data_IF_823933891732
#
_entry.id   IF_823933891732
#
_cell.length_a   1.000
_cell.length_b   1.000
_cell.length_c   1.000
_cell.angle_alpha   90.00
_cell.angle_beta   90.00
_cell.angle_gamma   90.00
#
_symmetry.space_group_name_H-M   'P 1'
#
loop_
_entity.id
_entity.type
_entity.pdbx_description
1 polymer ?
#
# COMPACT_ATOMS: atom_id res chain seq x y z
N UNK A 1 1.66 -10.24 10.08
CA UNK A 1 0.33 -9.29 9.28
C UNK A 1 -0.82 -10.12 8.33
N UNK A 2 -1.50 -9.83 7.80
CA UNK A 2 -2.56 -10.20 6.77
C UNK A 2 -3.22 -9.86 5.47
N UNK A 3 -3.81 -9.94 4.82
CA UNK A 3 -5.35 -9.48 3.95
C UNK A 3 -6.15 -10.44 3.71
N UNK A 4 -7.56 -10.47 4.42
CA UNK A 4 -8.27 -11.27 3.82
C UNK A 4 -9.51 -10.36 3.57
N UNK A 5 -10.30 -10.77 2.70
CA UNK A 5 -11.14 -10.31 1.61
C UNK A 5 -12.60 -10.82 2.52
N UNK A 6 -13.27 -10.31 3.30
CA UNK A 6 -14.51 -10.66 3.70
C UNK A 6 -16.14 -10.26 3.03
N UNK A 7 -15.49 -9.48 1.75
CA UNK A 7 -16.74 -8.78 1.14
C UNK A 7 -16.58 -8.49 0.08
N UNK A 8 -17.33 -8.37 -1.02
CA UNK A 8 -16.98 -7.70 -2.20
C UNK A 8 -18.14 -7.44 -3.17
N UNK A 9 -18.32 -6.23 -4.15
CA UNK A 9 -19.79 -5.99 -4.97
C UNK A 9 -19.08 -6.08 -6.23
N UNK A 10 -19.93 -6.42 -6.96
CA UNK A 10 -19.47 -6.50 -8.38
C UNK A 10 -18.07 -7.07 -9.12
N UNK A 11 -18.33 -7.01 -10.67
CA UNK A 11 -17.32 -7.66 -11.57
C UNK A 11 -16.66 -7.06 -12.44
N UNK A 12 -15.91 -7.74 -13.68
CA UNK A 12 -15.50 -7.19 -14.61
C UNK A 12 -16.87 -6.69 -15.67
N UNK A 13 -18.44 -7.49 -15.43
CA UNK A 13 -19.35 -7.25 -15.77
C UNK A 13 -20.23 -6.43 -15.91
N UNK A 14 -20.17 -5.89 -14.07
CA UNK A 14 -20.33 -4.91 -13.28
C UNK A 14 -20.24 -3.41 -14.00
N UNK A 15 -18.56 -3.39 -14.45
CA UNK A 15 -18.25 -2.10 -14.77
C UNK A 15 -18.55 -1.84 -16.10
N UNK A 16 -18.70 -2.86 -17.14
CA UNK A 16 -19.14 -2.92 -18.29
C UNK A 16 -20.53 -2.41 -18.36
N UNK A 17 -21.70 -2.67 -17.07
CA UNK A 17 -22.88 -2.71 -17.11
C UNK A 17 -22.92 -1.07 -17.02
N UNK A 18 -22.36 -1.14 -16.10
CA UNK A 18 -21.97 0.82 -15.63
C UNK A 18 -22.02 1.82 -16.86
N UNK A 19 -20.66 1.54 -17.52
CA UNK A 19 -20.62 2.09 -18.75
C UNK A 19 -21.55 2.39 -19.93
N UNK A 20 -21.97 1.23 -20.19
CA UNK A 20 -23.48 1.36 -21.13
C UNK A 20 -24.32 1.89 -20.67
N UNK A 21 -24.83 1.87 -19.19
CA UNK A 21 -26.06 2.66 -18.99
C UNK A 21 -25.88 4.14 -19.40
N UNK A 22 -25.05 5.09 -20.02
CA UNK A 22 -25.17 5.54 -20.80
C UNK A 22 -25.63 5.77 -22.21
N UNK A 23 -25.43 4.55 -22.58
CA UNK A 23 -26.23 4.20 -24.15
C UNK A 23 -27.86 3.15 -23.93
N UNK A 24 -27.86 2.95 -22.70
CA UNK A 24 -29.29 2.10 -22.89
C UNK A 24 -29.02 0.64 -23.66
N UNK A 25 -27.75 0.17 -23.51
CA UNK A 25 -27.37 -1.18 -24.60
C UNK A 25 -26.80 -2.66 -23.26
N UNK A 26 -27.63 -3.39 -23.55
CA UNK A 26 -26.64 -4.27 -22.03
C UNK A 26 -25.48 -4.74 -22.98
N UNK A 27 -24.38 -5.78 -22.04
CA UNK A 27 -23.78 -6.21 -22.48
C UNK A 27 -23.81 -7.78 -23.27
N UNK A 28 -23.00 -7.70 -24.72
CA UNK A 28 -23.37 -8.62 -25.86
C UNK A 28 -22.10 -9.39 -25.37
N UNK A 29 -20.66 -9.37 -25.68
CA UNK A 29 -19.54 -9.91 -25.98
C UNK A 29 -18.25 -9.74 -24.98
N UNK A 30 -17.56 -10.66 -24.42
CA UNK A 30 -16.59 -10.82 -23.84
C UNK A 30 -15.20 -10.05 -24.22
N UNK A 31 -14.77 -10.01 -25.58
CA UNK A 31 -13.75 -9.20 -25.80
C UNK A 31 -14.28 -8.17 -26.58
N UNK A 32 -15.68 -7.46 -26.63
CA UNK A 32 -16.09 -6.28 -26.23
C UNK A 32 -15.85 -5.22 -24.98
N UNK A 33 -16.27 -6.22 -24.33
CA UNK A 33 -16.18 -6.17 -22.95
C UNK A 33 -14.62 -5.86 -22.62
N UNK A 34 -13.68 -6.75 -22.58
CA UNK A 34 -11.95 -6.11 -22.63
C UNK A 34 -11.94 -4.87 -22.57
N UNK A 35 -11.83 -4.71 -24.54
CA UNK A 35 -11.84 -3.84 -24.99
C UNK A 35 -12.32 -2.28 -24.50
N UNK A 36 -13.86 -2.16 -24.23
CA UNK A 36 -13.93 -1.35 -23.37
C UNK A 36 -13.40 -0.95 -22.07
N UNK A 37 -13.41 -1.96 -20.81
CA UNK A 37 -12.40 -1.33 -19.97
C UNK A 37 -11.20 -0.80 -20.10
N UNK A 38 -10.33 -1.32 -21.41
CA UNK A 38 -9.05 -0.99 -21.44
C UNK A 38 -9.00 0.32 -21.72
N UNK A 39 -10.13 0.99 -23.07
CA UNK A 39 -10.45 1.92 -23.18
C UNK A 39 -10.77 3.08 -21.97
N UNK A 40 -11.47 2.92 -21.20
CA UNK A 40 -11.97 3.63 -19.92
C UNK A 40 -11.02 3.74 -19.23
N UNK A 41 -9.86 2.72 -18.99
CA UNK A 41 -8.82 3.04 -18.07
C UNK A 41 -7.79 3.68 -18.69
N UNK A 42 -7.62 3.67 -19.79
CA UNK A 42 -6.66 4.52 -20.64
C UNK A 42 -7.05 5.79 -20.80
N UNK A 43 -8.04 6.36 -21.09
CA UNK A 43 -9.33 7.46 -21.02
C UNK A 43 -9.58 7.41 -20.18
N UNK A 44 -8.97 7.19 -18.66
CA UNK A 44 -9.45 7.86 -17.26
C UNK A 44 -10.95 7.99 -16.83
N UNK A 45 -11.78 7.40 -17.49
CA UNK A 45 -12.76 7.36 -16.71
C UNK A 45 -12.89 6.40 -15.38
N UNK A 46 -13.45 7.18 -14.68
CA UNK A 46 -13.22 6.33 -13.34
C UNK A 46 -14.89 6.19 -12.79
N UNK A 47 -16.05 6.45 -13.09
CA UNK A 47 -17.18 6.33 -11.90
C UNK A 47 -17.39 4.85 -12.57
N UNK A 48 -17.20 4.83 -13.97
CA UNK A 48 -17.63 2.94 -13.82
C UNK A 48 -16.80 1.43 -12.58
N UNK A 49 -15.72 2.29 -12.60
CA UNK A 49 -15.01 1.21 -11.89
C UNK A 49 -15.15 1.53 -10.14
N UNK A 50 -15.75 3.14 -9.92
CA UNK A 50 -16.22 3.10 -8.70
C UNK A 50 -17.53 2.08 -7.94
N UNK A 51 -18.10 1.97 -9.11
CA UNK A 51 -19.64 1.19 -9.11
C UNK A 51 -18.99 -0.50 -8.29
N UNK A 52 -17.97 -0.88 -8.47
CA UNK A 52 -17.22 -2.09 -7.64
C UNK A 52 -16.93 -1.64 -6.12
N UNK A 53 -17.07 -2.40 -4.99
CA UNK A 53 -16.53 -2.52 -4.14
C UNK A 53 -15.49 -3.35 -3.55
N UNK A 54 -14.15 -3.42 -2.29
CA UNK A 54 -14.70 -4.48 -1.91
C UNK A 54 -14.20 -4.34 -0.45
N UNK A 55 -14.17 -5.21 0.77
CA UNK A 55 -13.78 -4.82 1.87
C UNK A 55 -12.79 -6.16 2.56
N UNK A 56 -11.79 -5.79 3.30
CA UNK A 56 -10.98 -6.40 3.41
C UNK A 56 -10.75 -6.72 5.35
N UNK A 57 -10.34 -7.55 5.60
CA UNK A 57 -9.64 -7.30 7.24
C UNK A 57 -8.25 -7.45 6.91
N UNK A 58 -7.57 -6.45 7.46
CA UNK A 58 -6.13 -6.17 7.38
C UNK A 58 -5.51 -6.16 9.05
N UNK A 59 -4.63 -6.82 9.07
CA UNK A 59 -3.98 -6.78 10.01
C UNK A 59 -2.23 -6.36 9.42
N UNK A 60 -1.99 -5.83 10.15
CA UNK A 60 -0.45 -4.40 9.76
C UNK A 60 0.11 -4.05 11.63
N UNK A 61 1.32 -3.53 11.34
CA UNK A 61 2.02 -2.76 12.04
C UNK A 61 1.60 -1.75 11.84
N UNK A 62 1.75 -0.67 12.86
CA UNK A 62 1.06 0.63 13.60
C UNK A 62 1.78 1.74 12.35
N UNK A 63 3.37 1.60 12.55
CA UNK A 63 3.97 2.28 11.08
C UNK A 63 3.27 2.18 9.66
N UNK A 64 2.91 1.25 9.40
CA UNK A 64 2.17 1.01 8.43
C UNK A 64 1.01 1.55 7.81
N UNK A 65 0.05 1.20 9.17
CA UNK A 65 -0.89 1.58 8.87
C UNK A 65 -1.08 3.53 8.94
N UNK A 66 -0.26 4.39 9.63
CA UNK A 66 -0.48 5.70 9.56
C UNK A 66 0.24 6.03 8.29
N UNK A 67 0.96 5.60 7.21
CA UNK A 67 1.23 5.51 5.69
C UNK A 67 -0.23 5.06 5.37
N UNK A 68 -0.67 4.17 5.36
CA UNK A 68 -1.74 3.61 4.56
C UNK A 68 -2.99 4.71 4.44
N UNK A 69 -3.22 5.44 6.01
CA UNK A 69 -3.87 5.56 6.27
C UNK A 69 -4.39 7.19 5.83
N UNK A 70 -3.36 7.49 4.84
CA UNK A 70 -3.22 8.62 3.92
C UNK A 70 -4.45 8.44 2.53
N UNK A 71 -4.51 7.53 2.40
CA UNK A 71 -5.52 7.04 1.32
C UNK A 71 -7.23 7.15 1.81
N UNK A 72 -7.32 8.45 1.65
CA UNK A 72 -8.77 8.84 2.58
C UNK A 72 -10.10 8.83 1.28
N UNK A 73 -10.12 7.89 0.45
CA UNK A 73 -10.83 7.26 -0.39
C UNK A 73 -11.59 6.09 -0.10
N UNK A 74 -11.60 5.58 1.19
CA UNK A 74 -11.95 4.48 1.79
C UNK A 74 -12.80 4.21 3.03
N UNK A 75 -13.57 3.66 3.53
CA UNK A 75 -13.72 3.20 4.84
C UNK A 75 -12.99 2.53 5.69
N UNK A 76 -12.43 3.26 7.03
CA UNK A 76 -11.53 2.30 7.94
C UNK A 76 -12.76 2.28 9.75
N UNK A 77 -12.70 1.02 9.93
CA UNK A 77 -12.71 0.67 11.02
C UNK A 77 -11.79 0.29 11.78
N UNK A 78 -10.77 0.50 12.96
CA UNK A 78 -9.87 0.29 13.18
C UNK A 78 -10.13 -0.25 14.76
N UNK A 79 -9.81 -1.59 15.04
CA UNK A 79 -9.41 -2.15 16.43
C UNK A 79 -9.00 -1.11 17.24
N UNK A 80 -10.00 -1.38 18.54
CA UNK A 80 -8.84 0.11 19.44
C UNK A 80 -8.65 -0.01 20.97
N UNK A 81 -7.22 -0.03 20.88
CA UNK A 81 -6.79 -0.37 22.05
C UNK A 81 -7.33 0.74 23.46
N UNK A 82 -8.50 1.27 23.42
CA UNK A 82 -9.11 2.10 24.35
C UNK A 82 -9.91 0.68 24.94
N UNK A 83 -10.43 -0.35 23.98
CA UNK A 83 -11.86 -1.27 24.54
C UNK A 83 -11.27 -2.14 24.97
N UNK A 84 -9.82 -2.85 24.32
CA UNK A 84 -9.40 -3.82 24.39
C UNK A 84 -7.90 -4.32 24.33
N UNK A 85 -7.14 -4.72 25.36
CA UNK A 85 -5.82 -5.22 25.43
C UNK A 85 -4.79 -5.56 24.24
N UNK A 86 -3.92 -5.21 23.58
CA UNK A 86 -3.29 -5.31 22.36
C UNK A 86 -2.14 -6.52 22.38
N UNK A 87 -2.77 -7.15 21.34
CA UNK A 87 -2.12 -8.77 21.69
C UNK A 87 -0.19 -8.11 21.84
N UNK A 88 0.45 -9.36 22.23
CA UNK A 88 1.50 -9.28 22.07
C UNK A 88 2.17 -9.70 20.77
N UNK A 89 2.09 -8.49 20.12
CA UNK A 89 2.41 -8.81 18.37
C UNK A 89 3.04 -7.45 17.91
N UNK A 90 4.58 -8.12 17.38
CA UNK A 90 5.04 -6.70 16.67
C UNK A 90 5.92 -6.47 15.69
N UNK A 91 5.82 -6.31 14.42
CA UNK A 91 7.03 -6.36 13.46
C UNK A 91 8.38 -6.33 13.87
N UNK A 92 9.11 -7.36 13.31
CA UNK A 92 10.39 -7.47 13.36
C UNK A 92 11.00 -7.67 11.74
N UNK A 93 11.54 -6.89 11.49
CA UNK A 93 12.26 -6.68 10.11
C UNK A 93 13.35 -8.00 9.45
N UNK A 94 13.10 -8.06 8.09
CA UNK A 94 14.23 -9.54 8.68
C UNK A 94 15.36 -9.02 8.22
N UNK A 95 16.93 -9.67 7.99
CA UNK A 95 18.07 -9.07 9.10
C UNK A 95 18.53 -8.82 7.36
N UNK A 96 18.61 -9.05 6.19
CA UNK A 96 18.20 -8.71 4.68
C UNK A 96 17.39 -7.46 4.85
N UNK A 97 16.19 -7.02 4.85
CA UNK A 97 15.75 -5.99 5.31
C UNK A 97 16.50 -4.46 6.08
N UNK A 98 17.08 -5.00 6.78
CA UNK A 98 18.10 -3.92 7.65
C UNK A 98 19.26 -3.28 6.95
N UNK A 99 18.84 -2.09 5.99
CA UNK A 99 19.54 -1.48 5.39
C UNK A 99 19.60 0.32 5.40
N UNK A 100 20.62 0.87 5.47
CA UNK A 100 21.08 1.86 5.24
C UNK A 100 19.85 2.63 4.66
N UNK A 101 20.04 4.00 4.93
CA UNK A 101 18.65 5.39 4.60
C UNK A 101 19.52 5.56 2.95
N UNK A 102 18.68 5.20 2.16
CA UNK A 102 19.34 5.46 0.45
C UNK A 102 19.64 6.74 0.34
N UNK A 103 20.49 7.44 -0.31
CA UNK A 103 21.22 8.63 -0.73
C UNK A 103 20.65 9.46 -1.70
N UNK A 104 19.76 8.59 -2.32
CA UNK A 104 19.06 9.25 -3.93
C UNK A 104 17.69 9.10 -3.45
N UNK A 105 16.94 8.51 -2.26
CA UNK A 105 16.17 8.81 -2.22
C UNK A 105 15.64 9.23 -0.39
N UNK A 106 14.82 10.20 -0.41
CA UNK A 106 15.03 10.65 1.30
C UNK A 106 13.43 9.60 1.80
N UNK A 107 13.10 8.94 1.18
CA UNK A 107 12.04 7.53 1.53
C UNK A 107 12.63 5.80 1.93
N UNK A 108 13.25 6.27 0.78
CA UNK A 108 13.94 4.94 0.66
C UNK A 108 15.32 4.02 1.67
N UNK A 109 15.44 2.55 1.50
CA UNK A 109 16.78 2.28 1.96
C UNK A 109 16.99 1.44 1.11
N UNK A 110 18.62 1.28 0.95
CA UNK A 110 19.48 1.22 -0.26
C UNK A 110 20.91 1.11 0.61
N UNK A 111 21.75 -0.11 0.06
CA UNK A 111 23.80 -0.40 0.28
C UNK A 111 23.30 -1.77 1.60
N UNK A 112 24.54 -1.37 1.90
CA UNK A 112 24.82 -2.67 3.05
C UNK A 112 25.22 -2.16 4.69
N UNK A 113 25.04 -2.79 5.31
CA UNK A 113 25.24 -2.59 6.96
C UNK A 113 26.12 -3.91 7.41
N UNK A 114 27.04 -3.76 8.04
CA UNK A 114 27.82 -5.18 8.09
C UNK A 114 26.62 -6.17 9.53
N UNK A 115 27.04 -7.59 8.96
CA UNK A 115 26.10 -8.36 8.95
C UNK A 115 25.76 -8.27 10.78
N UNK A 116 27.11 -8.53 11.93
CA UNK A 116 26.64 -8.17 13.44
C UNK A 116 26.30 -7.08 13.66
N UNK A 117 26.38 -5.95 13.10
CA UNK A 117 25.75 -4.80 13.54
C UNK A 117 24.39 -4.77 13.03
N UNK A 118 23.92 -5.21 12.01
CA UNK A 118 22.41 -5.83 11.39
C UNK A 118 21.65 -6.28 12.73
N UNK A 119 23.16 -7.42 13.27
CA UNK A 119 22.10 -8.31 14.29
C UNK A 119 22.19 -7.86 15.50
N UNK A 120 22.78 -6.64 15.88
CA UNK A 120 22.79 -5.97 17.33
C UNK A 120 21.67 -4.80 16.94
N UNK A 121 21.17 -4.27 15.79
CA UNK A 121 20.31 -3.65 15.60
C UNK A 121 18.66 -4.22 15.51
N UNK A 122 18.98 -5.25 14.88
CA UNK A 122 17.70 -6.42 15.53
C UNK A 122 17.05 -6.99 16.73
N UNK A 123 18.36 -7.04 17.80
CA UNK A 123 18.27 -7.23 19.05
C UNK A 123 17.49 -6.01 19.84
N UNK A 124 18.02 -4.37 19.79
CA UNK A 124 17.81 -3.62 19.67
C UNK A 124 16.31 -3.16 19.60
N UNK A 125 15.54 -3.29 18.83
CA UNK A 125 14.15 -3.15 18.12
C UNK A 125 13.71 -4.62 19.01
N UNK A 126 13.59 -5.55 18.73
CA UNK A 126 13.36 -6.57 19.38
C UNK A 126 13.10 -6.58 21.12
N UNK A 127 14.23 -6.40 22.08
CA UNK A 127 14.28 -6.03 23.27
C UNK A 127 13.40 -4.87 23.77
N UNK A 128 13.89 -3.63 22.99
CA UNK A 128 12.87 -2.13 23.23
C UNK A 128 11.52 -2.95 22.72
N UNK A 129 10.79 -3.63 22.14
CA UNK A 129 9.47 -3.93 22.19
C UNK A 129 8.74 -5.03 22.99
N UNK A 130 9.50 -5.61 23.48
CA UNK A 130 9.49 -6.97 24.87
C UNK A 130 8.90 -5.83 26.03
N UNK A 131 9.96 -4.89 25.91
CA UNK A 131 10.11 -3.85 27.60
C UNK A 131 9.10 -3.05 27.36
N UNK A 132 8.79 -2.14 26.42
CA UNK A 132 7.50 -1.61 26.14
C UNK A 132 5.93 -1.99 26.60
N UNK A 133 6.41 -3.24 25.45
CA UNK A 133 5.09 -4.24 25.85
C UNK A 133 4.55 -4.45 27.82
N UNK A 134 5.81 -5.36 28.48
CA UNK A 134 5.86 -5.64 29.72
C UNK A 134 5.33 -4.00 30.46
N UNK A 135 5.94 -3.33 30.17
CA UNK A 135 5.33 -1.85 30.68
C UNK A 135 4.12 -1.44 30.41
N UNK A 136 3.94 -1.51 29.31
CA UNK A 136 1.87 -1.76 28.64
C UNK A 136 1.05 -2.47 29.74
N UNK A 137 1.67 -3.69 29.92
CA UNK A 137 0.92 -4.27 31.17
C UNK A 137 1.03 -3.76 32.39
N UNK A 138 1.84 -3.50 32.78
CA UNK A 138 2.41 -2.93 34.22
C UNK A 138 1.42 -1.41 34.39
N UNK A 139 1.21 -1.13 33.56
CA UNK A 139 0.84 0.14 33.67
C UNK A 139 -1.06 0.11 33.50
N UNK A 140 -1.74 -1.04 32.96
CA UNK A 140 -2.69 -1.51 33.18
C UNK A 140 -2.90 -2.52 34.35
N UNK A 141 -1.95 -2.57 35.08
CA UNK A 141 -1.82 -4.27 36.19
C UNK A 141 -2.36 -4.93 35.79
N UNK A 142 -2.05 -5.66 34.69
CA UNK A 142 -2.81 -7.34 33.89
C UNK A 142 -1.13 -7.58 34.03
N UNK A 143 -1.46 -9.29 33.92
CA UNK A 143 -0.47 -10.19 33.78
C UNK A 143 -0.74 -10.52 32.11
N UNK A 144 0.27 -12.21 32.23
CA UNK A 144 -0.21 -12.76 30.29
C UNK A 144 -1.18 -12.92 29.79
N UNK A 145 -2.17 -12.94 30.58
CA UNK A 145 -3.77 -13.75 30.03
C UNK A 145 -4.51 -12.43 30.06
N UNK A 146 -4.19 -11.27 30.96
CA UNK A 146 -5.10 -10.11 31.07
C UNK A 146 -5.48 -10.19 32.05
N UNK A 147 -5.23 -11.05 33.02
CA UNK A 147 -6.05 -10.92 34.47
C UNK A 147 -5.00 -10.17 35.80
N UNK A 148 -5.83 -9.51 36.86
CA UNK A 148 -5.37 -8.81 37.60
C UNK A 148 -3.92 -9.20 38.18
N UNK A 149 -2.71 -8.66 38.34
CA UNK A 149 -1.59 -8.61 38.94
C UNK A 149 -1.65 -8.52 40.30
N UNK A 150 -2.50 -7.32 40.52
CA UNK A 150 -2.45 -7.38 42.28
C UNK A 150 -3.11 -6.52 42.51
N UNK A 151 -4.19 -7.23 43.49
CA UNK A 151 -5.20 -6.13 44.12
C UNK A 151 -4.87 -5.12 44.58
N UNK A 152 -3.92 -4.66 45.69
CA UNK A 152 -3.71 -3.49 46.40
C UNK A 152 -3.03 -2.52 45.43
N UNK A 153 -2.78 -2.30 44.30
CA UNK A 153 -2.56 -1.58 43.26
C UNK A 153 -3.53 -1.16 42.04
N UNK A 154 -3.58 0.25 41.45
CA UNK A 154 -4.70 0.19 40.58
C UNK A 154 -3.94 0.82 39.58
N UNK A 155 -4.40 -0.21 38.14
CA UNK A 155 -3.63 0.35 36.65
C UNK A 155 -4.48 1.74 36.16
N UNK A 156 -3.46 1.82 35.48
CA UNK A 156 -3.92 3.38 34.81
C UNK A 156 -4.76 2.76 33.14
N UNK A 157 -6.02 4.03 33.04
CA UNK A 157 -6.79 4.00 31.75
C UNK A 157 -5.94 3.17 30.28
N UNK A 158 -6.40 2.25 29.69
CA UNK A 158 -5.57 1.88 28.50
C UNK A 158 -5.64 3.07 27.43
N UNK A 159 -6.20 3.50 27.54
CA UNK A 159 -6.23 4.83 26.82
C UNK A 159 -4.47 5.78 26.78
N UNK A 160 -4.63 5.87 28.17
CA UNK A 160 -3.05 6.38 28.47
C UNK A 160 -2.01 5.36 28.45
N UNK A 161 -2.20 4.07 29.26
CA UNK A 161 -1.28 2.77 29.17
C UNK A 161 -0.60 2.64 27.92
N UNK A 162 -1.78 3.16 26.54
CA UNK A 162 -1.03 2.30 25.62
C UNK A 162 -0.41 3.79 24.69
N UNK A 163 -0.02 4.57 25.11
CA UNK A 163 0.93 5.54 24.93
C UNK A 163 2.41 4.81 24.33
N UNK A 164 2.97 4.11 25.36
CA UNK A 164 4.33 2.98 25.58
C UNK A 164 4.28 2.01 24.49
N UNK A 165 3.31 1.94 23.90
CA UNK A 165 3.67 0.77 22.57
C UNK A 165 4.44 1.45 21.59
N UNK A 166 5.49 -0.02 20.56
CA UNK A 166 5.88 0.64 20.03
C UNK A 166 5.27 0.66 18.85
N UNK A 167 5.55 1.64 17.69
CA UNK A 167 4.71 1.62 16.01
C UNK A 167 5.10 0.33 15.67
N UNK A 168 6.20 -0.28 15.83
CA UNK A 168 6.03 -2.36 14.95
C UNK A 168 4.66 -2.76 16.07
N UNK A 169 4.33 -2.40 16.70
CA UNK A 169 2.98 -2.89 17.27
C UNK A 169 1.51 -3.33 16.30
N UNK A 170 1.36 -4.20 16.21
CA UNK A 170 -0.04 -4.91 15.09
C UNK A 170 -1.12 -4.35 15.55
N UNK A 171 -1.64 -3.73 14.44
CA UNK A 171 -3.12 -3.15 14.63
C UNK A 171 -3.95 -4.38 13.35
N UNK A 172 -5.46 -4.17 13.75
CA UNK A 172 -5.98 -4.32 13.03
C UNK A 172 -7.29 -3.63 12.55
N UNK A 173 -7.82 -3.58 11.25
CA UNK A 173 -8.75 -2.68 10.59
C UNK A 173 -9.88 -3.61 9.47
N UNK A 174 -10.89 -3.51 9.48
CA UNK A 174 -11.92 -3.68 8.27
C UNK A 174 -11.22 -2.05 7.48
N UNK A 175 -11.03 -2.17 5.80
CA UNK A 175 -10.90 -1.23 5.40
C UNK A 175 -11.62 -1.52 3.69
N UNK A 176 -12.92 -1.11 3.41
CA UNK A 176 -13.56 -1.01 1.99
C UNK A 176 -13.11 0.17 1.60
N UNK A 177 -13.45 0.18 0.03
CA UNK A 177 -12.38 0.65 -0.94
C UNK A 177 -13.73 0.55 -2.03
N UNK A 178 -13.79 1.66 -3.24
CA UNK A 178 -14.26 0.90 -4.10
C UNK A 178 -12.96 0.45 -5.23
N UNK A 179 -13.53 -0.17 -6.32
CA UNK A 179 -12.45 -0.37 -7.77
C UNK A 179 -10.83 0.76 -7.76
N UNK A 180 -11.31 1.84 -8.13
CA UNK A 180 -10.69 2.80 -8.94
C UNK A 180 -10.17 3.32 -7.77
N UNK A 181 -10.30 3.61 -6.29
CA UNK A 181 -9.75 4.13 -5.34
C UNK A 181 -8.34 2.91 -4.86
N UNK A 182 -9.07 1.91 -5.35
CA UNK A 182 -7.86 0.37 -4.84
C UNK A 182 -6.25 0.30 -5.78
N UNK A 183 -6.98 0.92 -7.04
CA UNK A 183 -5.96 0.62 -8.07
C UNK A 183 -5.26 1.94 -7.88
N UNK A 184 -5.96 3.27 -7.51
CA UNK A 184 -4.87 4.22 -6.99
C UNK A 184 -4.01 3.96 -5.81
N UNK A 185 -4.54 3.30 -5.19
CA UNK A 185 -3.51 3.13 -4.00
C UNK A 185 -2.67 1.68 -4.20
N UNK A 186 -3.16 0.58 -5.05
CA UNK A 186 -2.03 -0.30 -6.03
C UNK A 186 -1.36 0.55 -6.82
N UNK A 187 -1.47 1.83 -7.66
CA UNK A 187 -0.05 2.04 -8.16
C UNK A 187 0.67 2.82 -7.54
N UNK A 188 0.36 3.06 -6.37
CA UNK A 188 1.42 3.86 -5.34
C UNK A 188 2.21 3.42 -4.58
N UNK A 189 1.55 2.21 -3.86
CA UNK A 189 2.54 1.00 -3.21
C UNK A 189 2.79 -0.51 -3.45
N UNK A 190 2.23 -0.95 -4.60
CA UNK A 190 2.80 -1.65 -5.57
C UNK A 190 4.54 -0.97 -6.18
N UNK A 191 4.55 0.00 -6.42
CA UNK A 191 5.72 0.62 -6.76
C UNK A 191 7.01 0.60 -5.77
N UNK A 192 8.04 0.35 -6.96
CA UNK A 192 9.12 -0.30 -6.37
C UNK A 192 9.88 0.92 -5.15
N UNK A 193 9.55 2.15 -5.62
CA UNK A 193 10.01 3.31 -4.62
C UNK A 193 9.35 3.75 -3.30
N UNK A 194 7.85 2.60 -2.62
CA UNK A 194 7.38 2.47 -1.74
C UNK A 194 8.39 1.69 -0.94
N UNK A 195 7.90 1.97 0.44
CA UNK A 195 8.41 1.21 1.54
C UNK A 195 8.17 -0.35 1.38
N UNK A 196 8.85 -1.15 1.50
CA UNK A 196 8.83 -2.68 1.09
C UNK A 196 7.31 -2.80 2.30
N UNK A 197 7.38 -2.51 3.90
CA UNK A 197 6.71 -2.88 3.84
C UNK A 197 4.50 -3.27 3.61
N UNK A 198 4.86 -1.85 3.31
CA UNK A 198 3.50 -1.54 2.19
C UNK A 198 3.36 -2.26 1.40
N UNK A 199 4.47 -2.62 0.60
CA UNK A 199 4.40 -3.45 -1.08
C UNK A 199 4.24 -4.63 -0.90
N UNK A 200 4.41 -5.68 -0.07
CA UNK A 200 3.86 -6.79 0.31
C UNK A 200 2.36 -6.82 0.41
N UNK A 201 2.16 -5.95 1.39
CA UNK A 201 0.73 -5.60 0.95
C UNK A 201 -0.19 -5.25 0.16
N UNK A 202 -0.13 -4.36 -0.71
CA UNK A 202 -0.19 -4.30 -2.04
C UNK A 202 -0.12 -5.50 -2.90
N UNK A 203 1.31 -6.09 -2.65
CA UNK A 203 1.41 -7.31 -3.80
C UNK A 203 0.47 -8.45 -3.69
N UNK A 204 -0.04 -8.66 -2.23
CA UNK A 204 -1.25 -9.52 -2.19
C UNK A 204 -2.67 -9.26 -2.35
N UNK A 205 -2.75 -7.70 -1.93
CA UNK A 205 -3.93 -7.42 -2.79
C UNK A 205 -4.35 -6.93 -4.20
N UNK A 206 -3.34 -7.16 -4.55
CA UNK A 206 -2.96 -7.10 -6.33
C UNK A 206 -3.29 -8.38 -6.75
N UNK A 207 -2.80 -9.36 -6.26
CA UNK A 207 -3.11 -10.75 -6.67
C UNK A 207 -4.76 -11.10 -6.43
N UNK A 208 -5.10 -10.51 -5.24
CA UNK A 208 -6.48 -10.73 -5.10
C UNK A 208 -7.81 -9.71 -6.31
N UNK A 209 -7.03 -8.65 -6.31
CA UNK A 209 -7.48 -8.18 -7.47
C UNK A 209 -7.51 -8.57 -8.98
N UNK A 210 -6.41 -9.75 -9.27
CA UNK A 210 -6.62 -10.14 -10.48
C UNK A 210 -7.40 -11.64 -10.37
N UNK A 211 -7.93 -11.99 -8.95
CA UNK A 211 -8.74 -13.01 -9.10
C UNK A 211 -10.39 -12.17 -8.90
N UNK A 212 -10.37 -11.47 -8.54
CA UNK A 212 -11.76 -10.69 -8.51
C UNK A 212 -12.50 -10.04 -9.97
N UNK A 213 -11.43 -9.21 -10.50
CA UNK A 213 -11.41 -8.56 -12.01
C UNK A 213 -10.46 -8.49 -12.93
N UNK A 214 -10.47 -9.90 -13.16
CA UNK A 214 -9.03 -9.95 -14.27
C UNK A 214 -9.30 -9.55 -15.08
N UNK A 215 -10.23 -9.00 -16.06
CA UNK A 215 -10.03 -8.36 -17.55
C UNK A 215 -9.41 -6.80 -16.78
N UNK A 216 -9.98 -5.84 -15.72
CA UNK A 216 -9.64 -4.75 -14.63
C UNK A 216 -8.27 -5.23 -14.64
N UNK A 217 -8.06 -6.14 -14.05
CA UNK A 217 -6.53 -6.29 -13.72
C UNK A 217 -5.38 -6.29 -14.53
N UNK A 218 -5.72 -7.11 -15.86
CA UNK A 218 -4.96 -6.68 -16.66
C UNK A 218 -5.09 -5.25 -17.75
N UNK A 219 -5.93 -4.58 -17.54
CA UNK A 219 -5.80 -3.34 -18.15
C UNK A 219 -5.37 -2.56 -16.98
N UNK A 220 -5.74 -2.75 -15.58
CA UNK A 220 -4.58 -1.87 -14.78
C UNK A 220 -3.10 -1.95 -15.22
N UNK A 221 -2.37 -3.04 -15.30
CA UNK A 221 -0.97 -3.83 -15.69
C UNK A 221 -0.75 -2.71 -16.47
N UNK A 222 -1.65 -2.40 -17.57
CA UNK A 222 -0.55 -2.25 -19.15
C UNK A 222 -0.80 -0.71 -18.64
N UNK A 223 -2.01 -0.26 -18.01
CA UNK A 223 -2.49 1.32 -18.26
C UNK A 223 -1.96 2.49 -17.21
N UNK A 224 -1.11 1.18 -16.34
CA UNK A 224 -0.82 2.20 -14.60
C UNK A 224 0.31 1.82 -14.34
N UNK A 225 0.55 0.33 -14.06
CA UNK A 225 1.79 -0.16 -13.63
C UNK A 225 2.57 -0.42 -14.57
N UNK A 226 2.40 -1.04 -15.78
CA UNK A 226 3.42 -1.44 -16.81
C UNK A 226 3.70 0.46 -17.60
N UNK A 227 3.16 1.43 -17.24
CA UNK A 227 2.78 2.97 -18.30
C UNK A 227 3.91 3.75 -17.40
N UNK A 228 4.43 4.77 -18.84
CA UNK A 228 4.93 6.33 -18.19
C UNK A 228 4.12 7.23 -18.62
N UNK A 229 4.31 7.73 -17.79
CA UNK A 229 3.88 9.33 -17.42
C UNK A 229 4.47 10.10 -17.69
N UNK A 230 4.93 10.72 -19.12
CA UNK A 230 5.53 11.74 -19.28
C UNK A 230 4.98 13.29 -19.28
N UNK A 231 6.45 14.34 -19.00
CA UNK A 231 5.74 15.54 -19.18
C UNK A 231 5.27 16.22 -20.64
N UNK A 232 4.99 17.08 -21.26
CA UNK A 232 5.17 17.88 -22.32
C UNK A 232 6.61 18.10 -22.47
N UNK A 233 7.15 18.60 -22.06
CA UNK A 233 8.98 18.68 -22.12
C UNK A 233 9.63 17.34 -22.51
N UNK A 234 9.05 15.96 -21.75
CA UNK A 234 9.57 15.20 -21.86
C UNK A 234 9.21 14.50 -23.50
N UNK A 235 7.81 14.87 -23.31
CA UNK A 235 6.98 14.38 -25.44
C UNK A 235 8.41 14.77 -26.44
N UNK A 236 8.77 16.11 -25.82
CA UNK A 236 9.05 17.31 -27.15
C UNK A 236 10.53 16.99 -27.38
N UNK A 237 11.47 16.30 -26.34
CA UNK A 237 12.76 15.97 -25.90
C UNK A 237 12.33 14.19 -27.00
N UNK A 238 11.75 13.58 -26.69
CA UNK A 238 11.46 12.62 -27.67
C UNK A 238 11.43 12.60 -28.75
N UNK A 239 10.76 13.48 -29.20
CA UNK A 239 10.09 13.65 -30.64
C UNK A 239 11.61 14.42 -31.23
N UNK A 240 12.08 15.03 -30.68
CA UNK A 240 13.45 15.36 -31.27
C UNK A 240 14.55 14.34 -31.14
N UNK A 241 14.70 13.68 -30.25
CA UNK A 241 15.60 12.97 -30.47
C UNK A 241 15.05 11.39 -31.71
N UNK A 242 13.57 11.32 -31.98
CA UNK A 242 13.45 10.38 -32.67
C UNK A 242 13.51 11.02 -34.00
N UNK A 243 14.09 12.16 -34.39
CA UNK A 243 14.61 12.75 -35.69
C UNK A 243 15.55 12.88 -35.62
N UNK A 244 16.73 12.46 -35.06
CA UNK A 244 17.94 11.98 -35.28
C UNK A 244 18.90 13.69 -35.11
N UNK A 245 18.24 14.28 -34.15
CA UNK A 245 18.96 15.58 -33.97
C UNK A 245 19.53 15.23 -32.22
N UNK A 246 21.38 15.30 -32.79
CA UNK A 246 22.24 15.09 -31.31
C UNK A 246 22.41 15.71 -30.41
N UNK A 247 21.93 17.08 -30.35
CA UNK A 247 22.28 17.91 -29.48
C UNK A 247 20.74 18.97 -29.26
N UNK A 248 19.89 18.21 -28.32
CA UNK A 248 18.82 18.74 -27.88
C UNK A 248 18.93 19.59 -26.44
N UNK A 249 18.57 20.82 -26.63
CA UNK A 249 18.28 21.46 -25.55
C UNK A 249 17.61 21.15 -25.22
N UNK A 250 16.64 20.96 -23.91
CA UNK A 250 15.50 20.76 -23.12
C UNK A 250 15.86 20.88 -21.87
N UNK A 251 14.54 21.20 -21.52
CA UNK A 251 13.78 22.05 -19.92
C UNK A 251 12.85 20.66 -19.11
N UNK A 252 13.17 19.28 -19.77
CA UNK A 252 12.94 17.86 -18.85
C UNK A 252 13.70 18.25 -17.63
N UNK A 253 12.80 18.19 -16.52
CA UNK A 253 13.36 17.68 -15.30
C UNK A 253 14.83 16.37 -15.08
N UNK A 254 15.56 16.81 -14.50
CA UNK A 254 16.83 16.19 -14.05
C UNK A 254 16.38 14.79 -14.24
N UNK A 255 15.41 14.41 -13.00
CA UNK A 255 15.30 12.82 -12.45
C UNK A 255 14.58 12.59 -13.73
N UNK A 256 13.64 13.06 -14.34
CA UNK A 256 12.50 12.51 -15.59
C UNK A 256 13.79 12.33 -16.99
N UNK A 257 14.27 12.73 -17.09
CA UNK A 257 15.40 13.05 -18.02
C UNK A 257 16.34 11.75 -17.78
N UNK A 258 16.77 11.38 -16.44
CA UNK A 258 17.95 10.18 -15.91
C UNK A 258 16.44 8.95 -16.28
N UNK A 259 15.42 8.92 -15.90
CA UNK A 259 14.50 8.08 -16.67
C UNK A 259 14.09 7.50 -17.68
N UNK A 260 14.33 8.78 -18.38
CA UNK A 260 13.77 8.94 -20.17
C UNK A 260 14.85 8.05 -20.42
N UNK A 261 16.13 8.23 -20.45
CA UNK A 261 17.39 7.67 -20.97
C UNK A 261 17.35 6.58 -20.04
N UNK A 262 17.24 5.79 -19.13
CA UNK A 262 17.73 4.53 -18.88
C UNK A 262 16.51 3.18 -19.08
N UNK A 263 15.15 4.19 -19.32
CA UNK A 263 14.20 3.31 -19.97
C UNK A 263 14.38 2.97 -21.61
N UNK A 264 14.90 3.97 -22.37
CA UNK A 264 15.01 3.98 -23.56
C UNK A 264 16.32 4.05 -24.16
N UNK A 265 17.01 3.27 -23.31
CA UNK A 265 19.25 3.62 -23.60
C UNK A 265 19.32 4.92 -24.71
N UNK A 266 19.06 6.02 -24.16
CA UNK A 266 19.38 7.45 -24.91
C UNK A 266 20.54 7.96 -24.38
#
# INVERSE_FOLDING_TARGET
>A
GFVRVIDYMGDDSSIVQAARVSYGKGTKKLNQDKNLINYLLSHRHTTPFEMNEIKFHIKLPIFVARQWIRHRTANVNEYSARYSILDNEFYIPKIDDVKPQSQSNNQGRHGEIEKDLKKHYLSLIKENAKINFSSYKHLLNVDEDGELMDEKRTGIARELARMVLPLSSYTQWYWKIDLHNLMHFLALRFDDHAQYEIQVYAKVMLDLMKKWVPLTYDAFIRNRVDSLTLSSEAIEYLKMRLKNKKDVKNNVNKRELENLKKIFNL
#
